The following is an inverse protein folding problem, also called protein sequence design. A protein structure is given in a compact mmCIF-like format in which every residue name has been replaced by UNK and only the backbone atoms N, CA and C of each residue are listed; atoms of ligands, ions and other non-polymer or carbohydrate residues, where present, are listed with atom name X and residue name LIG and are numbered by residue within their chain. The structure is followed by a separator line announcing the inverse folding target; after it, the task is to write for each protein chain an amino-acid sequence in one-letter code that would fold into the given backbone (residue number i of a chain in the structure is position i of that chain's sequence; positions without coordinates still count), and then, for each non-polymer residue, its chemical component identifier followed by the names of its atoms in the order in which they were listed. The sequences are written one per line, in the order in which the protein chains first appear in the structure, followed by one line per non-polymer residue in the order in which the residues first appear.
data_IF_125437160569
#
_entry.id   IF_125437160569
#
_cell.length_a   1.000
_cell.length_b   1.000
_cell.length_c   1.000
_cell.angle_alpha   90.00
_cell.angle_beta   90.00
_cell.angle_gamma   90.00
#
_symmetry.space_group_name_H-M   'P 1'
#
loop_
_entity.id
_entity.type
_entity.pdbx_description
1 polymer ?
#
# COMPACT_ATOMS: atom_id res chain seq x y z
N UNK A 1 2.72 19.67 -30.84
CA UNK A 1 3.42 18.30 -31.46
C UNK A 1 2.71 17.73 -30.58
N UNK A 2 2.78 15.64 -31.20
CA UNK A 2 2.49 14.87 -30.60
C UNK A 2 3.93 14.41 -29.55
N UNK A 3 3.89 14.27 -28.25
CA UNK A 3 5.81 13.79 -28.25
C UNK A 3 5.36 12.25 -28.00
N UNK A 4 5.91 11.12 -29.20
CA UNK A 4 6.06 9.86 -29.07
C UNK A 4 7.14 9.13 -28.14
N UNK A 5 6.34 8.22 -27.19
CA UNK A 5 7.48 7.63 -26.17
C UNK A 5 6.84 5.87 -26.48
N UNK A 6 8.08 5.19 -25.99
CA UNK A 6 7.57 3.29 -25.96
C UNK A 6 6.65 3.23 -24.83
N UNK A 7 6.96 3.79 -23.56
CA UNK A 7 6.13 3.76 -22.29
C UNK A 7 5.53 5.18 -21.88
N UNK A 8 4.28 4.85 -21.49
CA UNK A 8 3.80 6.30 -21.15
C UNK A 8 3.35 5.68 -19.30
N UNK A 9 4.05 5.99 -18.35
CA UNK A 9 3.61 5.45 -16.74
C UNK A 9 2.72 6.77 -16.12
N UNK A 10 1.43 6.78 -15.59
CA UNK A 10 0.77 7.55 -15.08
C UNK A 10 0.50 6.90 -13.28
N UNK A 11 0.91 8.07 -12.98
CA UNK A 11 1.13 8.34 -11.75
C UNK A 11 2.84 8.22 -10.69
N UNK A 12 3.40 8.80 -10.51
CA UNK A 12 4.85 8.91 -9.62
C UNK A 12 4.88 8.38 -8.32
N UNK A 13 3.92 7.39 -7.80
CA UNK A 13 3.76 6.88 -6.44
C UNK A 13 4.72 5.58 -6.72
N UNK A 14 5.16 5.05 -5.82
CA UNK A 14 6.56 3.73 -5.60
C UNK A 14 6.13 2.54 -6.78
N UNK A 15 4.51 2.51 -6.59
CA UNK A 15 4.56 1.75 -8.59
C UNK A 15 4.79 1.64 -9.65
N UNK A 16 4.17 3.50 -10.20
CA UNK A 16 4.83 3.53 -11.43
C UNK A 16 6.69 4.53 -11.26
N UNK A 17 7.48 4.80 -9.70
CA UNK A 17 8.35 4.96 -10.07
C UNK A 17 8.77 3.98 -10.50
N UNK A 18 8.94 3.16 -9.60
CA UNK A 18 9.29 1.58 -10.28
C UNK A 18 9.39 0.67 -11.40
N UNK A 19 7.94 1.06 -12.09
CA UNK A 19 7.88 1.07 -13.61
C UNK A 19 8.71 1.46 -14.48
N UNK A 20 8.55 2.68 -14.44
CA UNK A 20 9.35 3.75 -15.13
C UNK A 20 11.18 3.49 -15.03
N UNK A 21 11.34 3.75 -13.95
CA UNK A 21 12.87 2.75 -13.68
C UNK A 21 13.32 1.81 -14.47
N UNK A 22 12.06 0.30 -14.22
CA UNK A 22 12.55 -0.85 -14.82
C UNK A 22 12.84 -0.35 -16.34
N UNK A 23 11.43 -0.05 -16.66
CA UNK A 23 11.32 -0.08 -18.18
C UNK A 23 12.62 1.32 -19.05
N UNK A 24 12.89 2.25 -18.38
CA UNK A 24 14.02 3.13 -18.91
C UNK A 24 15.51 1.92 -18.60
N UNK A 25 15.55 1.29 -17.28
CA UNK A 25 17.04 0.46 -17.52
C UNK A 25 17.00 -0.43 -18.65
N UNK A 26 16.30 -0.90 -19.01
CA UNK A 26 16.37 -1.77 -20.45
C UNK A 26 15.74 -0.98 -21.42
N UNK A 27 16.11 0.29 -21.88
CA UNK A 27 16.76 1.34 -22.97
C UNK A 27 15.24 1.06 -23.45
N UNK A 28 14.01 1.29 -23.28
CA UNK A 28 12.68 2.22 -23.90
C UNK A 28 12.84 3.73 -23.16
N UNK A 29 12.14 4.23 -24.07
CA UNK A 29 12.23 5.83 -23.83
C UNK A 29 10.88 6.02 -23.08
N UNK A 30 10.52 6.38 -22.14
CA UNK A 30 10.13 5.95 -20.98
C UNK A 30 9.38 7.88 -20.33
N UNK A 31 8.07 8.01 -20.68
CA UNK A 31 7.54 9.39 -19.96
C UNK A 31 6.75 8.79 -18.37
N UNK A 32 7.04 9.54 -16.92
CA UNK A 32 6.42 9.50 -16.42
C UNK A 32 6.02 10.82 -15.40
N UNK A 33 4.55 10.41 -15.40
CA UNK A 33 3.57 11.73 -15.66
C UNK A 33 3.03 11.28 -14.30
N UNK A 34 3.22 12.79 -13.12
CA UNK A 34 2.37 13.19 -11.43
C UNK A 34 1.57 13.97 -11.94
N UNK A 35 0.39 14.04 -11.37
CA UNK A 35 -0.56 15.33 -11.36
C UNK A 35 -0.37 16.38 -10.53
N UNK A 36 0.54 15.84 -9.24
CA UNK A 36 0.78 16.33 -8.22
C UNK A 36 2.03 17.34 -8.40
N UNK A 37 1.86 18.62 -8.46
CA UNK A 37 3.53 19.43 -8.24
C UNK A 37 4.21 19.05 -8.17
N UNK A 38 4.49 18.36 -6.67
CA UNK A 38 5.53 17.64 -5.94
C UNK A 38 4.76 16.02 -5.74
N UNK A 39 5.89 15.27 -6.32
CA UNK A 39 6.01 13.87 -5.82
C UNK A 39 6.05 13.65 -4.35
N UNK A 40 5.53 12.52 -4.18
CA UNK A 40 5.23 12.22 -2.78
C UNK A 40 4.63 13.16 -1.68
N UNK A 41 3.87 14.46 -1.79
CA UNK A 41 2.55 14.99 -1.18
C UNK A 41 1.48 15.67 -2.25
N UNK A 42 0.34 15.44 -1.31
CA UNK A 42 0.35 14.97 0.20
C UNK A 42 0.52 13.34 0.36
N UNK A 43 0.85 12.85 1.28
CA UNK A 43 1.41 11.89 2.29
C UNK A 43 0.06 11.03 1.77
N UNK A 44 -0.01 9.77 1.71
CA UNK A 44 -1.85 9.11 2.44
C UNK A 44 -0.97 7.75 2.25
N UNK A 45 -0.31 7.78 3.69
CA UNK A 45 -0.04 6.40 3.98
C UNK A 45 0.50 6.50 5.64
N UNK A 46 0.49 5.37 6.05
CA UNK A 46 1.18 4.68 7.54
C UNK A 46 2.36 5.12 7.39
N UNK A 47 3.27 5.00 6.17
CA UNK A 47 4.44 4.87 5.91
C UNK A 47 5.70 3.92 6.44
N UNK A 48 4.41 2.77 6.58
CA UNK A 48 5.74 1.55 7.40
C UNK A 48 5.74 0.51 6.12
N UNK A 49 7.29 0.14 6.14
CA UNK A 49 7.88 -0.77 5.14
C UNK A 49 8.62 -1.68 5.75
N UNK A 50 8.77 -2.70 5.27
CA UNK A 50 9.78 -3.91 5.70
C UNK A 50 11.27 -3.56 4.97
N UNK A 51 11.93 -4.33 4.85
CA UNK A 51 13.62 -3.82 4.37
C UNK A 51 13.84 -4.87 3.14
N UNK A 52 13.22 -6.01 2.86
CA UNK A 52 13.02 -6.98 1.92
C UNK A 52 12.77 -6.19 0.39
N UNK A 53 11.70 -6.16 -0.03
CA UNK A 53 11.53 -5.24 -1.05
C UNK A 53 12.50 -4.27 -1.28
N UNK A 54 12.97 -3.66 -0.45
CA UNK A 54 14.58 -2.54 -0.78
C UNK A 54 15.35 -3.07 -1.09
N UNK A 55 15.53 -4.30 -0.45
CA UNK A 55 16.80 -5.19 -1.13
C UNK A 55 16.31 -6.17 -2.08
N UNK A 56 15.41 -6.53 -2.79
CA UNK A 56 15.32 -7.45 -3.63
C UNK A 56 15.42 -6.26 -4.94
N UNK A 57 15.01 -5.34 -4.82
CA UNK A 57 14.98 -4.15 -6.01
C UNK A 57 15.93 -3.40 -6.07
N UNK A 58 17.32 -3.92 -5.44
CA UNK A 58 18.53 -3.47 -5.23
C UNK A 58 18.43 -1.98 -4.51
N UNK A 59 17.70 -1.32 -3.53
CA UNK A 59 17.21 0.23 -2.80
C UNK A 59 18.22 -0.03 -2.03
N UNK A 60 19.30 0.92 -1.68
CA UNK A 60 19.91 0.90 -0.67
C UNK A 60 19.42 1.93 -0.01
N UNK A 61 19.00 1.10 1.84
CA UNK A 61 18.41 2.15 2.85
C UNK A 61 19.60 3.51 2.75
N UNK A 62 18.39 4.63 2.92
CA UNK A 62 18.84 5.98 3.35
C UNK A 62 18.18 6.56 3.97
N UNK A 63 19.57 7.43 5.08
CA UNK A 63 19.08 7.93 6.46
C UNK A 63 18.08 9.28 6.19
N UNK A 64 17.98 9.89 4.80
CA UNK A 64 17.41 10.87 4.28
C UNK A 64 15.87 10.84 4.33
N UNK A 65 15.27 9.20 3.99
CA UNK A 65 13.87 8.87 4.40
C UNK A 65 13.97 7.69 5.51
N UNK A 66 14.78 7.21 5.75
CA UNK A 66 14.14 6.51 6.57
C UNK A 66 14.10 7.19 7.89
N UNK A 67 12.61 7.49 8.40
CA UNK A 67 12.38 8.88 9.55
C UNK A 67 12.14 7.85 11.21
N UNK A 68 11.97 6.25 10.97
CA UNK A 68 12.13 5.19 11.90
C UNK A 68 12.84 4.14 11.82
N UNK A 69 13.39 3.51 12.83
CA UNK A 69 13.63 1.91 12.58
C UNK A 69 12.86 0.80 13.59
N UNK A 70 11.74 -0.10 13.25
CA UNK A 70 11.02 -0.77 13.96
C UNK A 70 11.51 -2.31 13.94
N UNK A 71 11.17 -2.73 15.47
CA UNK A 71 12.22 -3.74 15.79
C UNK A 71 11.12 -4.86 16.41
N UNK A 72 10.08 -4.28 17.15
CA UNK A 72 8.97 -5.39 17.62
C UNK A 72 7.59 -4.50 17.11
N UNK A 73 6.74 -5.01 17.89
CA UNK A 73 4.92 -5.10 17.17
C UNK A 73 4.42 -5.28 18.77
N UNK A 74 3.66 -4.19 18.96
CA UNK A 74 3.00 -4.41 20.02
C UNK A 74 1.26 -3.98 19.47
N UNK A 75 0.17 -5.29 19.66
CA UNK A 75 -1.04 -5.60 19.20
C UNK A 75 -1.71 -5.19 20.71
N UNK A 76 -3.01 -4.36 20.41
CA UNK A 76 -3.59 -3.92 21.80
C UNK A 76 -5.50 -4.33 21.42
N UNK A 77 -5.57 -4.94 22.44
CA UNK A 77 -6.70 -5.42 21.83
C UNK A 77 -8.07 -4.40 22.73
N UNK A 78 -9.30 -4.76 22.39
CA UNK A 78 -10.45 -3.75 22.69
C UNK A 78 -10.48 -3.21 24.33
N UNK A 79 -10.10 -4.02 25.10
CA UNK A 79 -9.63 -4.01 26.82
C UNK A 79 -8.38 -3.53 27.39
N UNK A 80 -7.45 -3.43 25.92
CA UNK A 80 -6.58 -3.14 26.32
C UNK A 80 -4.92 -4.08 26.51
N UNK A 81 -5.74 -5.49 26.61
CA UNK A 81 -4.55 -6.70 26.62
C UNK A 81 -3.68 -6.22 25.84
N UNK A 82 -2.25 -6.25 25.90
CA UNK A 82 -0.97 -5.82 24.97
C UNK A 82 -0.22 -7.41 24.51
N UNK A 83 -0.48 -7.82 23.22
CA UNK A 83 0.84 -8.49 23.06
C UNK A 83 1.76 -8.09 22.55
N UNK A 84 2.99 -8.37 22.76
CA UNK A 84 4.42 -7.97 22.00
C UNK A 84 4.59 -8.47 21.50
N UNK A 85 5.54 -8.42 20.48
CA UNK A 85 5.78 -9.22 19.19
C UNK A 85 6.98 -9.04 18.86
N UNK A 86 8.60 -9.16 19.07
CA UNK A 86 9.84 -8.70 19.11
C UNK A 86 10.41 -9.50 17.96
N UNK A 87 11.65 -8.92 17.11
CA UNK A 87 12.45 -9.46 16.27
C UNK A 87 12.95 -10.50 16.59
N UNK A 88 13.46 -10.79 18.02
CA UNK A 88 13.88 -12.16 18.71
C UNK A 88 13.40 -13.17 18.58
N UNK A 89 11.64 -12.89 18.22
CA UNK A 89 10.49 -14.31 18.93
C UNK A 89 10.04 -14.49 17.41
N UNK A 90 10.28 -13.52 16.02
CA UNK A 90 9.65 -13.98 14.99
C UNK A 90 10.58 -14.16 13.94
N UNK A 91 10.57 -14.78 13.21
CA UNK A 91 11.58 -15.08 11.73
C UNK A 91 11.18 -14.02 10.85
N UNK A 92 11.34 -12.61 11.42
CA UNK A 92 10.75 -11.21 10.36
C UNK A 92 11.84 -10.08 10.41
N UNK A 93 12.23 -9.39 9.89
CA UNK A 93 13.14 -8.41 9.61
C UNK A 93 13.01 -7.18 9.89
N UNK A 94 13.81 -6.24 10.60
CA UNK A 94 13.28 -5.43 10.18
C UNK A 94 12.65 -4.06 9.33
N UNK A 95 11.70 -3.58 10.25
CA UNK A 95 11.18 -2.27 9.74
C UNK A 95 11.24 -1.03 9.46
N UNK A 96 10.91 -0.22 8.60
CA UNK A 96 11.11 1.31 8.53
C UNK A 96 9.92 2.10 8.46
N UNK A 97 9.93 3.31 9.38
CA UNK A 97 8.99 3.94 8.96
C UNK A 97 9.68 5.46 7.91
N UNK A 98 8.95 5.28 7.57
CA UNK A 98 9.71 6.51 6.07
C UNK A 98 8.84 7.26 6.10
N UNK A 99 10.25 8.65 5.73
CA UNK A 99 9.36 9.61 5.12
C UNK A 99 8.99 9.66 3.33
N UNK A 100 8.01 9.26 3.25
CA UNK A 100 7.83 9.64 2.04
C UNK A 100 7.67 10.37 0.77
N UNK A 101 7.57 11.80 1.25
CA UNK A 101 7.67 12.93 0.76
C UNK A 101 9.20 12.73 0.41
N UNK A 102 10.06 12.16 0.96
CA UNK A 102 11.68 12.49 0.90
C UNK A 102 11.49 10.61 -0.18
N UNK A 103 10.84 9.64 0.41
CA UNK A 103 11.38 8.64 -0.54
C UNK A 103 10.51 8.39 -1.69
N UNK A 104 9.21 8.99 -2.09
CA UNK A 104 8.78 9.04 -3.42
C UNK A 104 9.59 9.49 -4.67
N UNK A 105 9.92 10.29 -3.77
CA UNK A 105 11.07 11.62 -4.80
C UNK A 105 11.99 10.52 -5.29
N UNK A 106 12.59 10.12 -4.05
CA UNK A 106 13.98 8.92 -4.45
C UNK A 106 13.72 8.20 -5.32
N UNK A 107 12.58 7.82 -4.95
CA UNK A 107 12.10 6.58 -6.48
C UNK A 107 12.16 6.78 -7.62
N UNK A 108 11.42 7.99 -7.97
CA UNK A 108 11.74 8.79 -8.98
C UNK A 108 12.83 9.65 -9.72
N UNK A 109 13.51 10.00 -8.97
CA UNK A 109 15.05 9.93 -9.21
C UNK A 109 15.81 9.04 -9.57
N UNK A 110 15.25 7.98 -9.34
CA UNK A 110 16.14 6.50 -9.63
C UNK A 110 15.76 6.22 -11.08
N UNK A 111 14.15 6.37 -11.36
CA UNK A 111 13.74 6.35 -12.91
C UNK A 111 14.04 7.52 -13.89
N UNK A 112 14.38 8.59 -13.42
CA UNK A 112 14.80 10.31 -14.23
C UNK A 112 16.52 9.33 -13.99
N UNK A 113 17.58 8.93 -13.40
CA UNK A 113 19.13 8.70 -13.47
C UNK A 113 19.16 7.24 -14.93
N UNK A 114 18.25 6.40 -14.95
CA UNK A 114 17.87 5.35 -15.61
C UNK A 114 17.36 6.09 -17.11
N UNK A 115 16.84 7.29 -17.23
CA UNK A 115 16.50 7.86 -18.33
C UNK A 115 15.57 8.14 -18.73
N UNK A 116 14.31 8.04 -17.52
CA UNK A 116 12.90 8.00 -18.19
C UNK A 116 12.40 9.47 -17.65
N UNK A 117 11.85 9.76 -18.58
CA UNK A 117 11.23 11.84 -18.96
C UNK A 117 10.48 11.96 -17.55
N UNK A 118 10.74 12.30 -16.84
CA UNK A 118 9.74 12.42 -15.19
C UNK A 118 8.96 14.37 -15.41
N UNK A 119 7.32 14.32 -15.30
CA UNK A 119 6.88 15.45 -15.78
C UNK A 119 5.68 15.24 -14.38
N UNK A 120 5.92 16.40 -13.87
CA UNK A 120 4.98 16.29 -12.52
C UNK A 120 3.92 17.75 -12.93
N UNK A 121 3.00 17.56 -12.01
CA UNK A 121 2.04 18.42 -12.54
C UNK A 121 1.64 18.46 -13.52
N UNK A 122 1.17 17.51 -14.27
CA UNK A 122 0.87 17.10 -15.47
C UNK A 122 -0.57 15.88 -15.10
N UNK A 123 -1.95 16.47 -15.35
CA UNK A 123 -3.12 15.84 -15.17
C UNK A 123 -3.80 14.97 -16.58
N UNK A 124 -3.23 13.96 -16.41
CA UNK A 124 -3.65 12.27 -17.27
C UNK A 124 -5.49 12.70 -17.00
N UNK A 125 -6.51 12.60 -17.86
CA UNK A 125 -8.05 13.06 -17.99
C UNK A 125 -8.36 12.28 -19.40
N UNK A 126 -7.85 11.72 -20.05
CA UNK A 126 -8.65 10.34 -20.58
C UNK A 126 -7.58 9.25 -21.37
N UNK A 127 -7.84 8.69 -22.30
CA UNK A 127 -7.07 7.36 -22.86
C UNK A 127 -7.25 8.03 -24.35
N UNK A 128 -5.65 8.07 -25.14
CA UNK A 128 -6.42 8.49 -26.71
C UNK A 128 -6.37 7.09 -27.25
N UNK A 129 -7.61 7.14 -28.12
CA UNK A 129 -8.39 5.89 -28.70
C UNK A 129 -8.50 5.94 -29.99
N UNK A 130 -7.80 5.34 -30.86
CA UNK A 130 -8.11 4.81 -32.21
C UNK A 130 -7.99 3.51 -33.13
N UNK A 131 -9.65 3.63 -33.36
CA UNK A 131 -9.94 2.11 -33.79
C UNK A 131 -10.30 1.10 -32.94
N UNK A 132 -10.70 1.58 -31.75
CA UNK A 132 -10.94 1.01 -30.36
C UNK A 132 -9.46 0.56 -29.56
N UNK A 133 -8.18 0.88 -30.16
CA UNK A 133 -7.07 0.47 -29.73
C UNK A 133 -6.89 1.79 -28.76
N UNK A 134 -5.95 1.59 -27.77
CA UNK A 134 -5.20 2.72 -26.93
C UNK A 134 -3.71 3.01 -27.70
N UNK A 135 -4.01 4.34 -27.97
CA UNK A 135 -2.62 5.13 -28.59
C UNK A 135 -2.00 5.75 -27.74
N UNK A 136 -2.36 6.03 -26.54
CA UNK A 136 -1.73 7.15 -25.75
C UNK A 136 -2.79 7.73 -25.08
N UNK A 137 -2.35 8.73 -23.83
CA UNK A 137 -3.19 9.20 -23.25
C UNK A 137 -3.64 10.81 -23.23
N UNK A 138 -4.18 11.56 -23.30
CA UNK A 138 -4.67 13.28 -23.33
C UNK A 138 -4.46 13.37 -21.47
N UNK A 139 -3.85 14.49 -21.64
CA UNK A 139 -3.47 15.16 -20.04
C UNK A 139 -3.54 16.93 -20.42
N UNK A 140 -3.63 17.41 -19.24
CA UNK A 140 -3.11 18.61 -19.25
C UNK A 140 -1.85 19.39 -18.15
N UNK A 141 -1.44 20.13 -18.24
CA UNK A 141 -0.42 20.11 -17.26
C UNK A 141 -0.65 22.14 -17.08
N UNK A 142 0.53 22.84 -17.02
CA UNK A 142 0.81 24.29 -16.89
C UNK A 142 1.08 24.89 -18.64
N UNK A 143 1.27 24.12 -19.28
CA UNK A 143 1.47 24.55 -20.90
C UNK A 143 -0.10 24.04 -21.34
N UNK A 144 -1.32 23.94 -20.83
CA UNK A 144 -2.34 23.49 -21.44
C UNK A 144 -2.59 22.38 -21.92
N UNK A 145 -3.61 21.88 -23.07
CA UNK A 145 -3.92 20.67 -23.50
C UNK A 145 -2.31 19.76 -24.09
N UNK A 146 -1.92 18.59 -23.45
CA UNK A 146 -1.36 17.96 -24.05
C UNK A 146 -1.83 16.04 -24.34
N UNK A 147 -1.09 16.02 -25.38
CA UNK A 147 -1.35 14.36 -26.18
C UNK A 147 0.07 14.09 -26.52
N UNK A 148 -0.15 12.84 -25.81
CA UNK A 148 1.09 11.67 -25.44
C UNK A 148 1.00 10.39 -26.39
N UNK A 149 1.66 9.93 -27.13
CA UNK A 149 1.50 9.11 -28.19
C UNK A 149 2.32 7.87 -27.31
N UNK A 150 1.63 6.25 -27.00
CA UNK A 150 2.54 5.62 -26.23
C UNK A 150 2.22 4.07 -27.29
N UNK A 151 3.06 2.92 -27.03
CA UNK A 151 3.54 1.97 -27.55
C UNK A 151 2.57 1.15 -26.51
N UNK A 152 2.94 1.49 -25.21
CA UNK A 152 2.29 1.06 -24.26
C UNK A 152 1.76 1.65 -22.85
N UNK A 153 0.73 1.67 -22.27
CA UNK A 153 0.38 2.22 -21.25
C UNK A 153 0.93 2.13 -19.91
N UNK A 154 0.97 2.26 -18.60
CA UNK A 154 1.50 1.83 -17.47
C UNK A 154 0.23 2.61 -16.73
N UNK A 155 -0.95 2.63 -15.77
CA UNK A 155 -1.54 2.76 -15.38
C UNK A 155 -1.04 2.61 -13.55
N UNK A 156 -0.85 3.66 -12.73
CA UNK A 156 -0.19 3.77 -11.87
C UNK A 156 -0.81 4.72 -10.59
N UNK A 157 -2.50 4.68 -10.68
CA UNK A 157 -3.19 6.22 -10.37
C UNK A 157 -3.96 5.79 -9.60
N UNK A 158 -3.13 4.72 -8.09
CA UNK A 158 -3.56 4.46 -7.09
C UNK A 158 -4.71 4.06 -6.92
N UNK A 159 -5.46 3.95 -5.55
CA UNK A 159 -6.99 3.88 -5.58
C UNK A 159 -7.72 4.40 -6.41
N UNK A 160 -7.64 5.54 -6.80
CA UNK A 160 -8.71 5.96 -7.71
C UNK A 160 -8.62 5.00 -9.12
N UNK A 161 -7.86 4.53 -9.28
CA UNK A 161 -8.18 3.34 -10.97
C UNK A 161 -8.90 3.98 -12.26
N UNK A 162 -8.30 5.59 -11.88
CA UNK A 162 -9.70 6.08 -13.38
C UNK A 162 -9.20 5.58 -14.55
N UNK A 163 -7.84 5.19 -15.23
CA UNK A 163 -7.24 4.69 -16.21
C UNK A 163 -8.02 3.51 -16.36
N UNK A 164 -7.63 2.54 -15.32
CA UNK A 164 -8.59 0.92 -15.74
C UNK A 164 -10.21 1.09 -16.24
N UNK A 165 -10.49 1.68 -16.02
CA UNK A 165 -12.06 2.01 -15.74
C UNK A 165 -12.63 3.01 -17.02
N UNK A 166 -11.43 4.15 -17.86
CA UNK A 166 -11.76 4.45 -19.21
C UNK A 166 -11.52 3.18 -20.33
N UNK A 167 -10.15 2.21 -20.17
CA UNK A 167 -9.75 0.93 -20.54
C UNK A 167 -11.49 0.46 -20.84
N UNK A 168 -12.73 0.32 -20.15
CA UNK A 168 -13.78 -1.00 -19.90
C UNK A 168 -13.31 -1.66 -18.54
N UNK A 169 -12.52 -1.82 -17.65
CA UNK A 169 -12.10 -2.65 -16.61
C UNK A 169 -12.71 -1.63 -15.46
N UNK A 170 -13.84 -2.92 -14.69
CA UNK A 170 -14.58 -2.11 -13.67
C UNK A 170 -13.40 -2.68 -12.19
N UNK A 171 -12.87 -1.33 -12.04
CA UNK A 171 -12.26 -1.43 -10.61
C UNK A 171 -12.93 -1.02 -9.40
N UNK A 172 -14.21 -0.10 -10.10
CA UNK A 172 -15.49 0.26 -8.54
C UNK A 172 -15.48 -0.53 -7.30
N UNK A 173 -14.63 0.14 -6.17
CA UNK A 173 -15.08 -0.27 -5.00
C UNK A 173 -16.29 -0.18 -4.55
N UNK A 174 -16.69 -1.13 -3.49
CA UNK A 174 -17.28 -1.82 -2.83
C UNK A 174 -17.26 -0.99 -1.70
N UNK A 175 -18.15 -0.79 -0.48
CA UNK A 175 -17.81 0.25 0.78
C UNK A 175 -17.59 -1.17 1.58
N UNK A 176 -17.75 -2.23 1.65
CA UNK A 176 -16.52 -3.47 2.06
C UNK A 176 -15.14 -4.03 1.36
N UNK A 177 -14.44 -3.06 0.34
CA UNK A 177 -13.79 -3.07 -0.58
C UNK A 177 -12.51 -2.22 -0.01
N UNK A 178 -13.12 -0.82 0.59
CA UNK A 178 -12.41 0.00 1.11
C UNK A 178 -12.07 0.52 2.39
N UNK A 179 -10.74 1.04 3.01
CA UNK A 179 -10.89 1.68 4.54
C UNK A 179 -10.91 3.09 3.61
N UNK A 180 -11.44 3.93 5.09
CA UNK A 180 -11.29 5.09 5.37
C UNK A 180 -10.29 5.77 5.99
N UNK A 181 -9.10 5.92 5.85
CA UNK A 181 -7.67 5.85 6.40
C UNK A 181 -7.78 7.86 6.71
N UNK A 182 -7.01 7.88 8.03
CA UNK A 182 -6.65 8.87 8.71
C UNK A 182 -6.04 9.06 9.61
N UNK A 183 -4.72 10.06 9.57
CA UNK A 183 -3.32 10.23 10.34
C UNK A 183 -2.91 11.64 10.43
N UNK A 184 -2.60 11.83 11.72
CA UNK A 184 -2.14 12.95 12.12
C UNK A 184 -0.80 12.37 12.79
N UNK A 185 0.09 13.22 11.76
CA UNK A 185 1.76 13.69 12.11
C UNK A 185 2.12 14.58 13.70
N UNK A 186 2.21 13.82 14.70
CA UNK A 186 2.12 14.31 16.21
C UNK A 186 3.39 14.41 16.27
N UNK A 187 4.16 15.21 16.99
CA UNK A 187 5.12 15.61 18.12
C UNK A 187 5.37 15.74 19.83
N UNK A 188 6.17 15.69 20.60
CA UNK A 188 5.24 15.91 22.00
C UNK A 188 4.78 15.05 22.47
N UNK A 189 4.78 13.80 21.77
CA UNK A 189 4.40 12.66 22.40
C UNK A 189 5.26 11.45 23.26
N UNK A 190 4.55 10.97 24.49
CA UNK A 190 5.51 9.80 24.65
C UNK A 190 4.68 8.45 24.28
N UNK A 191 5.93 7.74 24.12
CA UNK A 191 6.13 6.21 24.11
C UNK A 191 6.85 5.37 24.80
N UNK A 192 6.75 4.26 25.16
CA UNK A 192 7.99 3.33 25.95
C UNK A 192 9.13 2.71 24.79
N UNK A 193 8.82 2.93 23.56
CA UNK A 193 10.19 2.26 22.23
C UNK A 193 9.72 3.41 21.20
N UNK A 194 10.55 4.03 20.91
CA UNK A 194 10.97 4.64 19.22
C UNK A 194 11.18 3.41 18.64
N UNK A 195 11.10 2.31 18.71
CA UNK A 195 11.16 1.24 17.88
C UNK A 195 10.13 0.28 17.62
N UNK A 196 9.23 0.43 18.39
CA UNK A 196 8.33 -0.26 18.17
C UNK A 196 6.91 0.21 17.68
N UNK A 197 6.07 -0.28 16.46
CA UNK A 197 5.18 -0.10 16.28
C UNK A 197 3.44 -0.81 17.24
N UNK A 198 3.00 0.30 17.23
CA UNK A 198 1.47 -0.16 18.15
C UNK A 198 0.12 -0.15 17.12
N UNK A 199 -0.22 -0.96 17.26
CA UNK A 199 -1.48 -1.49 17.08
C UNK A 199 -3.03 -1.98 17.50
N UNK A 200 -3.98 -0.97 17.60
CA UNK A 200 -5.11 -0.77 18.54
C UNK A 200 -6.70 -1.49 18.14
N UNK A 201 -6.89 -2.48 18.52
CA UNK A 201 -8.09 -3.03 17.40
C UNK A 201 -9.31 -2.64 18.48
N UNK A 202 -10.52 -2.99 17.94
CA UNK A 202 -11.63 -2.66 18.48
C UNK A 202 -13.02 -1.73 17.62
N UNK A 203 -13.95 -2.74 17.56
CA UNK A 203 -15.10 -1.83 17.12
C UNK A 203 -15.32 -0.36 17.32
N UNK A 204 -14.91 0.28 18.43
CA UNK A 204 -15.01 1.03 19.12
C UNK A 204 -13.88 2.60 18.79
N UNK A 205 -12.85 2.08 18.50
CA UNK A 205 -11.62 2.52 18.01
C UNK A 205 -11.54 2.59 16.66
N UNK A 206 -11.73 2.10 15.54
CA UNK A 206 -11.76 1.77 14.05
C UNK A 206 -12.54 0.31 13.20
N UNK A 207 -13.77 0.66 13.52
CA UNK A 207 -14.76 -0.36 13.20
C UNK A 207 -13.77 -0.63 11.79
N UNK A 208 -13.84 -2.56 11.66
CA UNK A 208 -13.09 -3.24 10.96
C UNK A 208 -12.07 -3.03 9.93
N UNK A 209 -11.45 -1.91 10.85
CA UNK A 209 -9.79 -1.65 10.76
C UNK A 209 -9.56 -1.65 11.99
N UNK A 210 -8.13 -1.19 11.68
CA UNK A 210 -7.12 -0.34 13.24
C UNK A 210 -6.58 0.66 13.45
N UNK A 211 -6.47 1.10 14.47
CA UNK A 211 -5.20 2.69 14.39
C UNK A 211 -3.96 1.97 14.98
N UNK A 212 -3.20 2.89 14.83
CA UNK A 212 -1.37 2.62 14.73
C UNK A 212 -1.19 3.77 15.32
N UNK A 213 0.04 3.92 15.80
CA UNK A 213 0.87 4.65 16.43
C UNK A 213 2.36 4.10 15.86
N UNK A 214 3.24 4.61 14.64
CA UNK A 214 4.10 4.20 14.39
C UNK A 214 5.33 5.38 14.48
N UNK A 215 6.28 5.30 15.27
CA UNK A 215 7.27 6.04 15.73
C UNK A 215 8.17 6.93 14.23
N UNK A 216 8.33 8.18 14.72
CA UNK A 216 9.39 9.05 13.57
C UNK A 216 10.70 9.56 14.17
N UNK A 217 10.84 8.72 15.10
CA UNK A 217 11.70 9.13 16.06
C UNK A 217 11.60 9.50 17.89
N UNK A 218 12.31 10.22 18.78
CA UNK A 218 12.25 10.07 19.72
C UNK A 218 10.47 10.41 20.69
N UNK A 219 9.94 12.02 19.84
CA UNK A 219 8.72 12.32 20.40
C UNK A 219 7.95 12.18 19.25
N UNK A 220 8.02 11.57 18.01
CA UNK A 220 7.14 12.40 16.62
C UNK A 220 6.41 10.76 16.31
N UNK A 221 5.82 10.68 15.90
CA UNK A 221 4.87 9.46 15.46
C UNK A 221 4.07 9.55 14.31
N UNK A 222 3.29 9.13 13.07
CA UNK A 222 2.30 9.06 12.71
C UNK A 222 1.21 8.01 13.24
N UNK A 223 0.14 9.05 13.78
CA UNK A 223 -0.74 8.14 14.55
C UNK A 223 -2.08 8.19 13.65
N UNK A 224 -2.57 7.18 13.64
CA UNK A 224 -3.41 6.70 12.30
C UNK A 224 -4.28 5.80 13.07
N UNK A 225 -5.77 5.65 12.12
CA UNK A 225 -6.75 4.63 11.89
C UNK A 225 -7.33 4.54 10.48
N UNK A 226 -7.77 3.35 9.74
CA UNK A 226 -8.53 3.03 9.27
C UNK A 226 -10.08 2.31 9.35
N UNK A 227 -11.16 3.16 9.17
CA UNK A 227 -12.36 2.52 9.66
C UNK A 227 -12.71 1.75 7.95
N UNK A 228 -13.29 0.69 8.10
CA UNK A 228 -14.01 0.13 6.87
C UNK A 228 -15.03 0.45 6.12
N UNK A 229 -15.40 1.37 5.31
CA UNK A 229 -16.19 1.84 4.95
C UNK A 229 -17.26 1.30 5.08
N UNK A 230 -17.98 0.18 5.14
CA UNK A 230 -19.31 -0.78 5.34
C UNK A 230 -19.85 -0.52 6.75
N UNK A 231 -18.89 -0.35 7.89
CA UNK A 231 -18.33 -0.23 9.22
C UNK A 231 -18.75 1.07 9.36
N UNK A 232 -18.39 1.71 8.76
CA UNK A 232 -18.30 3.27 9.51
C UNK A 232 -19.63 4.19 10.14
N UNK A 233 -20.47 3.56 10.36
CA UNK A 233 -21.83 3.86 10.94
C UNK A 233 -22.34 5.36 10.50
N UNK A 234 -21.75 5.85 9.29
CA UNK A 234 -21.93 7.41 9.02
C UNK A 234 -21.05 8.67 9.20
N UNK A 235 -20.65 8.06 10.56
CA UNK A 235 -19.45 8.69 10.59
C UNK A 235 -18.06 9.21 10.46
N UNK A 236 -17.37 10.36 10.17
CA UNK A 236 -16.14 10.43 9.50
C UNK A 236 -14.93 9.62 10.00
N UNK A 237 -13.66 9.01 9.40
CA UNK A 237 -12.76 8.57 10.06
C UNK A 237 -11.94 9.59 11.24
N UNK A 238 -11.69 10.75 10.69
CA UNK A 238 -11.37 11.34 11.80
C UNK A 238 -11.97 11.96 13.41
N UNK A 239 -12.82 11.40 13.27
CA UNK A 239 -13.77 11.42 14.31
C UNK A 239 -13.33 10.60 15.34
N UNK A 240 -13.31 9.33 14.97
CA UNK A 240 -12.36 8.10 15.51
C UNK A 240 -11.18 8.55 15.96
N UNK A 241 -10.19 9.29 14.93
CA UNK A 241 -9.23 9.44 15.35
C UNK A 241 -8.82 10.51 16.36
N UNK A 242 -9.60 11.09 16.49
CA UNK A 242 -9.67 12.14 17.51
C UNK A 242 -10.12 11.88 18.82
N UNK A 243 -11.29 10.63 19.19
CA UNK A 243 -11.33 10.05 20.16
C UNK A 243 -10.35 9.52 20.23
N UNK A 244 -9.63 8.33 19.86
CA UNK A 244 -8.81 7.35 19.88
C UNK A 244 -7.51 8.64 20.79
N UNK A 245 -7.19 9.80 20.17
CA UNK A 245 -6.23 10.46 20.76
C UNK A 245 -6.36 11.03 22.03
N UNK A 246 -7.83 11.40 22.11
CA UNK A 246 -8.63 12.02 23.79
C UNK A 246 -8.30 10.51 24.53
N UNK A 247 -8.71 9.39 24.24
CA UNK A 247 -8.32 8.26 25.14
C UNK A 247 -7.12 7.95 25.93
N UNK A 248 -5.88 8.16 24.73
CA UNK A 248 -4.70 7.66 24.58
C UNK A 248 -3.77 8.57 25.61
N UNK A 249 -3.61 8.16 27.03
CA UNK A 249 -2.73 9.00 27.86
C UNK A 249 -1.59 9.99 26.64
N UNK A 250 -0.63 9.00 26.20
CA UNK A 250 0.22 9.12 26.17
C UNK A 250 0.44 10.12 24.45
N UNK A 251 -0.43 10.43 24.09
CA UNK A 251 -0.98 11.17 22.95
C UNK A 251 -1.99 12.80 23.30
N UNK A 252 -1.66 12.59 24.61
CA UNK A 252 -3.06 14.04 24.90
C UNK A 252 -1.93 14.76 24.75
N UNK A 253 -0.66 14.91 25.44
CA UNK A 253 0.29 16.43 25.14
C UNK A 253 0.84 16.49 23.76
N UNK A 254 0.36 15.80 22.52
CA UNK A 254 1.19 15.79 21.45
C UNK A 254 0.30 16.63 20.93
N UNK A 255 1.19 17.24 19.66
CA UNK A 255 0.33 18.84 18.79
C UNK A 255 0.75 18.07 17.63
N UNK A 256 -0.35 18.21 16.64
CA UNK A 256 -0.70 18.08 15.33
C UNK A 256 -0.09 18.88 14.47
N UNK A 257 1.20 18.06 13.35
CA UNK A 257 1.89 18.96 12.71
C UNK A 257 1.27 18.53 10.93
N UNK A 258 0.82 17.81 10.77
CA UNK A 258 0.35 17.35 9.76
C UNK A 258 -0.59 15.87 10.02
N UNK A 259 -2.13 16.62 8.21
CA UNK A 259 -3.00 15.60 8.60
C UNK A 259 -2.73 15.20 7.34
N UNK A 260 -3.29 13.65 6.95
CA UNK A 260 -3.10 12.88 6.03
C UNK A 260 -4.39 12.07 5.78
N UNK A 261 -5.07 12.35 4.65
CA UNK A 261 -6.50 11.17 4.55
C UNK A 261 -6.18 10.47 3.42
N UNK A 262 -7.10 9.25 2.91
CA UNK A 262 -6.68 8.90 1.95
C UNK A 262 -7.81 7.26 1.93
N UNK A 263 -7.78 6.58 1.19
CA UNK A 263 -8.83 5.74 0.96
C UNK A 263 -7.56 4.78 0.68
N UNK A 264 -7.98 3.21 1.48
CA UNK A 264 -7.06 2.13 1.24
C UNK A 264 -7.84 0.81 0.60
N UNK A 265 -7.25 0.05 -0.68
CA UNK A 265 -8.33 -1.04 -1.40
C UNK A 265 -8.25 -1.85 -0.46
N UNK A 266 -9.04 -2.55 0.38
CA UNK A 266 -8.71 -3.88 0.90
C UNK A 266 -9.58 -4.79 0.57
N UNK A 267 -10.44 -5.18 -0.75
CA UNK A 267 -10.91 -5.72 -1.46
C UNK A 267 -10.33 -7.12 -2.06
N UNK A 268 -9.03 -7.43 -2.19
CA UNK A 268 -8.37 -8.00 -2.74
C UNK A 268 -7.90 -7.79 -4.45
N UNK A 269 -7.25 -8.26 -5.03
CA UNK A 269 -6.59 -7.82 -6.26
C UNK A 269 -7.59 -8.03 -7.57
N UNK A 270 -7.58 -6.81 -8.39
CA UNK A 270 -8.54 -7.21 -9.72
C UNK A 270 -8.30 -8.28 -10.42
N UNK A 271 -9.33 -8.72 -11.06
CA UNK A 271 -9.51 -9.91 -11.63
C UNK A 271 -8.64 -9.87 -13.22
N UNK A 272 -8.85 -8.87 -13.35
CA UNK A 272 -7.72 -8.34 -14.93
C UNK A 272 -6.68 -7.39 -14.85
N UNK A 273 -5.28 -7.59 -14.90
CA UNK A 273 -4.81 -6.53 -15.02
C UNK A 273 -3.84 -6.01 -16.20
N UNK A 274 -4.19 -6.55 -17.31
CA UNK A 274 -3.85 -6.64 -18.49
C UNK A 274 -5.27 -6.25 -19.52
N UNK A 275 -4.70 -4.91 -20.62
CA UNK A 275 -6.21 -5.03 -21.62
C UNK A 275 -5.31 -4.64 -22.52
N UNK A 276 -5.26 -4.94 -23.89
CA UNK A 276 -4.72 -4.16 -24.93
C UNK A 276 -3.32 -4.12 -24.69
N UNK A 277 -2.85 -2.63 -24.91
CA UNK A 277 -1.63 -2.40 -24.37
C UNK A 277 -1.80 -1.30 -23.28
N UNK A 278 -2.67 -1.47 -21.87
CA UNK A 278 -2.55 -1.08 -20.95
C UNK A 278 -2.15 -2.21 -20.09
N UNK A 279 -1.18 -1.81 -19.04
CA UNK A 279 -0.76 -2.59 -17.85
C UNK A 279 -1.41 -1.61 -16.76
N UNK A 280 -1.97 -2.36 -15.84
CA UNK A 280 -2.35 -1.97 -14.42
C UNK A 280 -1.64 -2.49 -13.02
N UNK A 281 -1.03 -1.58 -12.18
CA UNK A 281 -0.17 -1.65 -11.34
C UNK A 281 -0.45 -1.23 -9.56
N UNK A 282 0.06 -1.96 -8.61
CA UNK A 282 -0.09 -0.97 -7.69
C UNK A 282 -1.74 -1.45 -6.89
N UNK A 283 -2.02 0.01 -6.33
CA UNK A 283 -3.31 0.08 -5.79
C UNK A 283 -4.14 -0.03 -7.03
N UNK A 284 -4.07 1.13 -7.98
CA UNK A 284 -4.86 0.52 -9.00
C UNK A 284 -5.53 -0.74 -9.37
N UNK A 285 -4.42 -1.73 -9.63
CA UNK A 285 -4.62 -3.40 -9.37
C UNK A 285 -5.55 -3.94 -8.18
N UNK A 286 -5.43 -2.98 -7.32
CA UNK A 286 -5.64 -3.31 -5.24
C UNK A 286 -4.57 -4.08 -5.15
N UNK A 287 -3.39 -4.37 -5.41
CA UNK A 287 -1.83 -5.32 -4.92
C UNK A 287 -1.41 -5.04 -4.17
N UNK A 288 -2.35 -4.70 -2.77
CA UNK A 288 -2.64 -4.16 -1.18
C UNK A 288 -2.42 -5.64 -0.19
N UNK A 289 -1.67 -6.04 0.77
CA UNK A 289 -2.27 -6.63 2.03
C UNK A 289 -3.49 -6.01 2.69
N UNK A 290 -4.52 -6.77 2.14
CA UNK A 290 -5.92 -6.46 2.76
C UNK A 290 -6.14 -6.69 4.64
N UNK A 291 -5.20 -7.36 5.01
CA UNK A 291 -5.04 -7.32 6.27
C UNK A 291 -4.38 -5.91 7.00
N UNK A 292 -3.41 -5.55 6.23
CA UNK A 292 -2.59 -4.56 7.34
C UNK A 292 -2.68 -3.09 6.38
N UNK A 293 -3.47 -3.21 5.30
CA UNK A 293 -3.16 -2.01 4.38
C UNK A 293 -2.00 -1.92 3.55
N UNK A 294 -1.15 -2.28 3.75
CA UNK A 294 0.53 -2.31 3.24
C UNK A 294 0.59 -2.45 1.86
N UNK A 295 0.78 -1.65 0.71
CA UNK A 295 0.58 -1.44 -0.17
C UNK A 295 2.01 -0.99 -0.85
N UNK A 296 2.97 -0.87 -0.07
CA UNK A 296 4.09 -0.12 -0.69
C UNK A 296 5.02 -1.22 -1.19
N UNK A 297 5.30 -2.02 -0.83
CA UNK A 297 6.23 -3.76 -1.45
C UNK A 297 5.57 -4.32 -2.65
N UNK A 298 4.11 -4.08 -2.16
CA UNK A 298 3.58 -5.05 -3.65
C UNK A 298 3.75 -3.64 -4.79
N UNK A 299 3.51 -2.70 -4.91
CA UNK A 299 3.52 -1.47 -5.46
C UNK A 299 4.86 -1.84 -6.04
N UNK A 300 5.91 -1.44 -5.48
CA UNK A 300 7.28 -1.66 -5.61
C UNK A 300 7.46 -3.04 -6.79
N UNK A 301 7.29 -3.95 -6.26
CA UNK A 301 7.59 -5.29 -6.82
C UNK A 301 6.57 -5.51 -8.12
N UNK A 302 5.33 -4.95 -8.27
CA UNK A 302 4.57 -5.15 -9.63
C UNK A 302 5.09 -4.02 -10.51
N UNK A 303 5.49 -2.76 -9.78
CA UNK A 303 5.99 -1.62 -11.04
C UNK A 303 7.17 -2.25 -11.52
N UNK A 304 8.23 -2.83 -10.92
CA UNK A 304 9.10 -3.32 -11.92
C UNK A 304 9.30 -4.64 -12.48
N UNK A 305 8.28 -5.38 -12.09
CA UNK A 305 7.72 -6.47 -12.99
C UNK A 305 7.14 -5.64 -14.44
N UNK A 306 6.22 -4.88 -14.24
CA UNK A 306 5.62 -4.40 -15.43
C UNK A 306 6.38 -3.26 -16.19
N UNK A 307 7.48 -2.41 -15.80
CA UNK A 307 8.11 -2.00 -16.09
C UNK A 307 9.36 -3.08 -17.14
N UNK A 308 9.78 -4.06 -16.65
CA UNK A 308 10.80 -5.37 -17.43
C UNK A 308 9.68 -5.80 -18.53
N UNK A 309 8.73 -5.70 -18.37
CA UNK A 309 7.67 -6.89 -19.18
C UNK A 309 7.30 -5.53 -20.42
N UNK A 310 7.05 -4.74 -20.13
CA UNK A 310 6.66 -3.76 -21.30
C UNK A 310 7.59 -3.34 -21.95
N UNK A 311 9.01 -3.04 -21.33
CA UNK A 311 10.30 -2.82 -22.21
C UNK A 311 10.61 -3.51 -23.18
N UNK A 312 10.01 -4.93 -23.08
CA UNK A 312 10.78 -6.13 -23.29
C UNK A 312 9.37 -6.38 -24.88
N UNK A 313 8.60 -5.85 -24.19
CA UNK A 313 7.74 -6.59 -25.46
C UNK A 313 7.42 -4.90 -26.29
N UNK A 314 7.81 -3.86 -26.00
CA UNK A 314 8.33 -2.74 -26.92
C UNK A 314 9.43 -3.13 -27.84
N UNK A 315 10.97 -3.53 -27.29
CA UNK A 315 11.68 -4.13 -28.03
C UNK A 315 11.72 -5.13 -28.77
N UNK A 316 10.77 -6.31 -28.59
CA UNK A 316 10.09 -7.31 -29.60
C UNK A 316 9.42 -6.68 -30.67
N UNK A 317 8.61 -5.39 -30.54
CA UNK A 317 7.77 -5.31 -31.79
C UNK A 317 6.47 -5.50 -31.51
N UNK A 318 6.23 -6.25 -30.47
CA UNK A 318 4.90 -6.58 -29.72
C UNK A 318 4.11 -6.42 -28.65
N UNK A 319 3.45 -5.42 -28.92
CA UNK A 319 2.77 -4.71 -27.66
C UNK A 319 1.52 -5.53 -27.31
N UNK A 320 0.83 -6.53 -28.02
CA UNK A 320 -0.11 -7.31 -27.86
C UNK A 320 -0.62 -7.87 -26.32
N UNK A 321 -1.83 -7.55 -26.05
CA UNK A 321 -2.44 -8.10 -24.78
C UNK A 321 -1.91 -9.49 -24.59
N UNK A 322 -1.74 -10.52 -25.97
CA UNK A 322 -0.99 -11.79 -25.09
C UNK A 322 0.20 -11.89 -25.04
N UNK A 323 1.24 -10.96 -25.33
CA UNK A 323 2.39 -10.50 -24.69
C UNK A 323 3.00 -9.77 -23.75
N UNK A 324 1.70 -8.81 -23.51
CA UNK A 324 1.78 -8.16 -22.08
C UNK A 324 1.18 -8.74 -20.81
N UNK A 325 0.34 -10.33 -21.18
CA UNK A 325 -0.09 -11.21 -20.38
C UNK A 325 1.20 -11.76 -19.07
N UNK A 326 2.06 -11.49 -19.82
CA UNK A 326 3.60 -11.94 -19.13
C UNK A 326 3.70 -11.21 -17.55
N UNK A 327 3.10 -9.56 -17.72
CA UNK A 327 3.48 -9.42 -16.48
C UNK A 327 2.39 -9.90 -15.42
N UNK A 328 0.62 -10.27 -15.99
CA UNK A 328 -0.05 -10.97 -15.37
C UNK A 328 0.00 -12.03 -14.40
N UNK A 329 0.84 -12.80 -15.35
CA UNK A 329 1.33 -14.24 -14.78
C UNK A 329 2.44 -14.07 -13.94
N UNK A 330 3.84 -13.19 -14.37
CA UNK A 330 4.76 -13.08 -13.07
C UNK A 330 4.03 -12.56 -11.67
N UNK A 331 3.20 -11.33 -12.03
CA UNK A 331 3.13 -10.57 -10.44
C UNK A 331 1.97 -11.51 -9.79
N UNK A 332 1.04 -12.54 -9.94
CA UNK A 332 0.26 -13.67 -9.59
C UNK A 332 0.89 -14.63 -9.06
N UNK A 333 1.84 -15.16 -9.56
CA UNK A 333 2.82 -16.34 -9.38
C UNK A 333 3.52 -16.10 -8.23
N UNK A 334 4.40 -14.75 -7.92
CA UNK A 334 4.95 -13.74 -7.01
C UNK A 334 4.12 -13.27 -5.87
N UNK A 335 3.39 -13.11 -5.79
CA UNK A 335 2.14 -12.15 -4.68
C UNK A 335 1.14 -12.72 -4.93
N UNK A 336 0.17 -13.46 -5.69
CA UNK A 336 -1.20 -13.60 -5.33
C UNK A 336 -2.00 -14.39 -4.39
N UNK A 337 -1.26 -15.62 -4.12
CA UNK A 337 -1.16 -16.03 -3.48
C UNK A 337 -1.05 -15.94 -1.73
N UNK A 338 0.01 -14.96 -1.44
CA UNK A 338 -0.22 -13.77 -0.64
C UNK A 338 -1.28 -12.88 -0.27
N UNK A 339 -1.71 -12.45 -0.88
CA UNK A 339 -2.64 -10.88 -1.12
C UNK A 339 -3.82 -12.46 -1.03
N UNK A 340 -4.41 -13.46 -1.28
CA UNK A 340 -5.56 -13.95 -1.25
C UNK A 340 -5.36 -14.44 0.40
N UNK A 341 -4.45 -14.95 0.78
CA UNK A 341 -4.46 -15.54 2.49
C UNK A 341 -4.43 -13.87 3.33
N UNK A 342 -3.81 -12.90 2.84
CA UNK A 342 -4.67 -11.81 3.68
C UNK A 342 -5.73 -11.39 3.74
N UNK A 343 -6.78 -11.51 2.26
CA UNK A 343 -8.21 -11.63 2.26
C UNK A 343 -8.89 -12.22 3.43
N UNK A 344 -8.73 -13.64 3.03
CA UNK A 344 -9.02 -14.42 3.91
C UNK A 344 -8.96 -13.62 5.14
N UNK A 345 -7.81 -13.62 5.83
CA UNK A 345 -7.07 -13.50 7.15
C UNK A 345 -8.30 -11.77 7.53
N UNK A 346 -8.11 -11.22 7.07
CA UNK A 346 -8.58 -9.69 7.02
C UNK A 346 -10.51 -10.21 7.11
N UNK A 347 -10.80 -11.00 6.46
CA UNK A 347 -12.24 -11.38 6.01
C UNK A 347 -12.82 -12.17 7.94
N UNK A 348 -12.11 -12.89 8.23
CA UNK A 348 -11.54 -13.61 9.53
C UNK A 348 -11.65 -12.81 11.07
N UNK A 349 -10.99 -11.39 10.72
CA UNK A 349 -10.53 -10.69 11.95
C UNK A 349 -11.81 -10.20 11.58
N UNK A 350 -12.47 -9.14 10.66
CA UNK A 350 -13.43 -8.70 11.00
C UNK A 350 -15.06 -9.18 11.39
N UNK A 351 -14.84 -10.56 11.43
CA UNK A 351 -16.23 -11.36 11.91
C UNK A 351 -16.05 -11.53 13.20
N UNK A 352 -14.71 -11.42 14.09
CA UNK A 352 -14.67 -11.02 15.53
C UNK A 352 -15.55 -10.27 16.15
N UNK A 353 -16.04 -10.26 17.31
CA UNK A 353 -16.58 -9.19 18.54
C UNK A 353 -15.43 -8.55 19.54
N UNK A 354 -15.42 -8.12 19.78
CA UNK A 354 -14.38 -7.41 20.53
C UNK A 354 -14.29 -8.11 21.52
N UNK A 355 -15.28 -9.03 22.42
CA UNK A 355 -14.72 -10.31 22.96
C UNK A 355 -13.96 -11.05 22.65
N UNK A 356 -14.41 -11.56 21.52
CA UNK A 356 -13.34 -12.79 20.17
C UNK A 356 -11.73 -12.51 20.63
N UNK A 357 -11.77 -10.71 20.37
CA UNK A 357 -10.59 -10.26 20.14
C UNK A 357 -9.19 -10.32 21.25
N UNK A 358 -10.58 -9.98 22.65
CA UNK A 358 -9.65 -10.30 24.15
C UNK A 358 -9.41 -11.16 24.34
N UNK A 359 -10.62 -12.12 24.01
CA UNK A 359 -10.11 -13.94 24.44
C UNK A 359 -8.59 -14.42 23.53
N UNK A 360 -8.28 -13.90 21.61
CA UNK A 360 -7.53 -13.84 21.23
C UNK A 360 -6.45 -13.81 21.88
N UNK A 361 -6.59 -12.07 22.15
CA UNK A 361 -5.08 -11.76 23.02
C UNK A 361 -4.59 -11.76 24.29
N UNK A 362 -5.70 -12.25 24.99
CA UNK A 362 -5.34 -13.17 26.83
C UNK A 362 -4.91 -14.44 25.87
N UNK A 363 -5.39 -15.19 25.08
CA UNK A 363 -4.82 -16.55 24.77
C UNK A 363 -2.98 -16.59 24.38
N UNK A 364 -3.32 -15.57 23.22
CA UNK A 364 -1.72 -15.27 22.50
C UNK A 364 -0.49 -14.50 23.80
N UNK A 365 -1.33 -13.48 24.54
CA UNK A 365 -0.01 -13.39 26.11
C UNK A 365 0.26 -14.04 26.65
N UNK A 366 -0.06 -15.27 27.09
CA UNK A 366 0.21 -16.61 27.27
C UNK A 366 1.28 -17.11 26.65
N UNK A 367 1.67 -17.17 25.34
CA UNK A 367 2.37 -18.06 24.38
C UNK A 367 4.01 -17.06 24.35
N UNK A 368 4.75 -18.05 24.88
CA UNK A 368 5.86 -17.69 24.37
C UNK A 368 6.46 -17.41 23.06
N UNK A 369 6.57 -16.75 22.65
CA UNK A 369 6.68 -16.48 21.31
C UNK A 369 8.10 -17.06 20.81
N UNK A 370 8.66 -18.15 21.57
CA UNK A 370 10.16 -18.48 20.70
C UNK A 370 9.76 -19.58 19.88
N UNK A 371 10.38 -19.23 18.47
CA UNK A 371 10.11 -20.05 17.36
C UNK A 371 9.20 -20.70 16.89
N UNK A 372 7.66 -19.78 16.88
CA UNK A 372 6.34 -20.20 16.20
C UNK A 372 5.98 -19.74 15.39
N UNK A 373 5.82 -20.39 14.40
CA UNK A 373 5.26 -19.63 13.50
C UNK A 373 3.50 -19.88 13.52
N UNK A 374 3.15 -18.92 12.42
CA UNK A 374 1.59 -18.55 12.52
C UNK A 374 0.73 -19.57 12.39
N UNK A 375 1.21 -20.89 12.07
CA UNK A 375 0.45 -22.35 12.43
C UNK A 375 0.58 -22.89 13.47
N UNK A 376 1.87 -22.69 14.16
CA UNK A 376 1.41 -23.37 15.24
C UNK A 376 1.50 -22.38 15.86
N UNK A 377 1.10 -20.96 15.86
CA UNK A 377 0.60 -20.09 16.67
C UNK A 377 -1.01 -20.34 16.88
N UNK A 378 -1.64 -20.32 15.71
CA UNK A 378 -3.11 -20.81 15.34
C UNK A 378 -3.13 -22.29 15.78
N UNK A 379 -2.54 -23.58 15.47
CA UNK A 379 -2.89 -24.22 16.49
C UNK A 379 -2.39 -24.42 18.44
N UNK A 380 -2.20 -23.52 18.57
CA UNK A 380 -1.61 -23.22 20.18
C UNK A 380 -3.42 -22.48 20.63
N UNK A 381 -3.87 -21.55 19.47
CA UNK A 381 -5.33 -20.90 19.63
C UNK A 381 -6.13 -21.98 19.89
N UNK A 382 -6.25 -22.54 18.96
CA UNK A 382 -7.16 -24.04 18.99
C UNK A 382 -7.42 -25.15 19.77
N UNK A 383 -6.35 -25.34 21.09
CA UNK A 383 -6.02 -26.36 22.05
C UNK A 383 -6.77 -25.58 23.11
N UNK A 384 -6.87 -24.24 23.31
CA UNK A 384 -7.42 -22.94 24.30
C UNK A 384 -8.47 -22.82 24.24
N UNK A 385 -9.37 -22.71 22.98
CA UNK A 385 -10.69 -21.97 23.01
C UNK A 385 -11.34 -22.56 21.60
N UNK A 386 -12.12 -23.71 21.66
CA UNK A 386 -12.77 -24.41 20.62
C UNK A 386 -13.50 -23.67 19.86
N UNK A 387 -14.14 -22.69 20.76
CA UNK A 387 -15.19 -21.60 19.17
C UNK A 387 -14.43 -20.90 18.58
N UNK A 388 -13.49 -20.18 19.07
CA UNK A 388 -12.68 -19.77 18.36
C UNK A 388 -12.18 -20.66 16.90
N UNK A 389 -12.03 -21.56 17.26
CA UNK A 389 -11.90 -22.51 16.20
C UNK A 389 -12.54 -22.58 14.92
N UNK A 390 -14.27 -22.63 15.60
CA UNK A 390 -14.74 -23.10 14.42
C UNK A 390 -15.02 -21.41 12.93
N UNK A 391 -14.83 -20.09 14.04
CA UNK A 391 -14.66 -19.10 13.37
C UNK A 391 -13.13 -18.60 12.43
N UNK A 392 -11.96 -19.19 13.11
CA UNK A 392 -11.01 -19.36 12.65
C UNK A 392 -10.58 -20.25 11.18
N UNK A 393 -11.37 -21.33 11.11
CA UNK A 393 -11.33 -22.40 9.85
C UNK A 393 -11.13 -21.72 8.91
N UNK A 394 -11.58 -20.26 8.67
CA UNK A 394 -11.01 -20.10 7.20
C UNK A 394 -9.88 -19.23 7.06
N UNK A 395 -8.98 -19.89 8.13
CA UNK A 395 -6.99 -19.54 7.90
C UNK A 395 -6.28 -20.73 7.91
N UNK A 396 -7.04 -21.82 8.25
CA UNK A 396 -5.95 -23.36 8.30
C UNK A 396 -6.46 -23.35 6.74
#
# INVERSE_FOLDING_TARGET
MNDKYDIVVVGAGPAGSMAARAAARSGANVLLLDRRREIGVPVQCGEALSEDPLKDLGIKPDPRWIAGKTNAVKIVSPSGIAVRISEKKVVGKMGYILDRKVFDKHLAMLAAKEGADVRVGTVVDGLLMENGKIKGINAHGIEGRLEFLADVVIAADGVGSRIARWAGINTALKLVDIESGVQFQMVGIDFESSSTMEFYLGSKIAPGGYAWIFPKGEDMANVGLGVLGSRAERRPAIQYLQDFVKRTPDLQKGKIIEINAGGVPVGGPIKRTVKDNLLIIGDAARQVNALTGGGIDYAMRAGDIAGDVAAKAVAEGNVSEKRLNEYEKRWREKMERSLERYLKAKNVLISLSDEDLDELAKALSKIKFENISLTAMLKSLLKTNPKLLWKLRGLV
#
